data_IF_462708274054
#
_entry.id   IF_462708274054
#
_cell.length_a   1.000
_cell.length_b   1.000
_cell.length_c   1.000
_cell.angle_alpha   90.00
_cell.angle_beta   90.00
_cell.angle_gamma   90.00
#
_symmetry.space_group_name_H-M   'P 1'
#
loop_
_entity.id
_entity.type
_entity.pdbx_description
1 polymer ?
#
# COMPACT_ATOMS: atom_id res chain seq x y z
N UNK A 1 -14.00 15.23 -9.18
CA UNK A 1 -13.94 13.74 -9.76
C UNK A 1 -12.94 13.02 -8.45
N UNK A 2 -11.60 14.00 -8.65
CA UNK A 2 -10.71 13.55 -7.94
C UNK A 2 -10.43 13.36 -6.14
N UNK A 3 -11.06 14.82 -5.76
CA UNK A 3 -11.71 14.98 -4.22
C UNK A 3 -12.61 14.16 -3.39
N UNK A 4 -13.60 13.43 -4.97
CA UNK A 4 -14.71 12.58 -4.06
C UNK A 4 -13.70 11.01 -3.87
N UNK A 5 -12.92 10.92 -5.11
CA UNK A 5 -12.31 9.45 -4.72
C UNK A 5 -11.20 9.77 -3.50
N UNK A 6 -10.87 10.61 -3.62
CA UNK A 6 -10.05 10.91 -2.32
C UNK A 6 -10.71 10.52 -0.88
N UNK A 7 -11.81 11.35 -0.54
CA UNK A 7 -12.96 11.32 -0.17
C UNK A 7 -13.44 9.83 0.53
N UNK A 8 -13.49 9.16 -0.36
CA UNK A 8 -13.82 7.80 -0.62
C UNK A 8 -12.66 6.62 -0.26
N UNK A 9 -11.45 6.85 -0.79
CA UNK A 9 -10.69 6.41 -0.36
C UNK A 9 -10.30 6.59 0.99
N UNK A 10 -9.98 7.65 1.56
CA UNK A 10 -10.42 8.34 3.07
C UNK A 10 -10.69 7.24 3.99
N UNK A 11 -11.99 7.23 4.16
CA UNK A 11 -13.14 6.83 4.45
C UNK A 11 -13.51 5.03 4.10
N UNK A 12 -13.13 5.15 3.38
CA UNK A 12 -13.23 2.82 3.66
C UNK A 12 -12.55 2.36 3.26
N UNK A 13 -11.14 3.17 3.57
CA UNK A 13 -9.91 2.14 3.36
C UNK A 13 -8.54 2.62 4.32
N UNK A 14 -8.11 3.93 3.89
CA UNK A 14 -7.11 4.55 4.35
C UNK A 14 -7.34 4.91 6.17
N UNK A 15 -8.65 5.48 6.44
CA UNK A 15 -8.84 5.61 8.02
C UNK A 15 -8.95 4.63 8.91
N UNK A 16 -9.31 3.29 8.33
CA UNK A 16 -9.41 2.31 8.96
C UNK A 16 -7.87 1.53 9.20
N UNK A 17 -6.85 1.98 8.15
CA UNK A 17 -5.63 1.10 8.36
C UNK A 17 -5.31 1.46 9.33
N UNK A 18 -5.19 3.47 9.32
CA UNK A 18 -4.83 4.24 10.56
C UNK A 18 -4.70 3.94 11.90
N UNK A 19 -6.17 3.68 11.82
CA UNK A 19 -6.49 3.15 12.65
C UNK A 19 -5.94 2.14 13.62
N UNK A 20 -5.89 0.98 12.88
CA UNK A 20 -4.81 -0.50 12.91
C UNK A 20 -4.09 -0.10 13.38
N UNK A 21 -2.93 0.63 12.47
CA UNK A 21 -1.87 1.06 13.08
C UNK A 21 -1.55 1.75 14.10
N UNK A 22 -2.39 2.70 14.40
CA UNK A 22 -2.38 3.19 15.90
C UNK A 22 -2.45 2.04 16.83
N UNK A 23 -4.14 1.29 16.74
CA UNK A 23 -4.51 0.13 17.38
C UNK A 23 -3.04 -0.71 18.12
N UNK A 24 -2.17 -0.92 16.97
CA UNK A 24 -1.38 -1.82 17.25
C UNK A 24 0.39 -1.46 18.27
N UNK A 25 0.19 -0.30 17.65
CA UNK A 25 1.10 0.94 18.35
C UNK A 25 0.82 1.02 19.59
N UNK A 26 0.10 0.82 19.78
CA UNK A 26 -0.44 1.01 21.54
C UNK A 26 -0.90 0.08 22.42
N UNK A 27 -0.84 -1.23 21.71
CA UNK A 27 -1.13 -2.56 22.86
C UNK A 27 0.17 -2.65 23.02
N UNK A 28 1.71 -2.06 22.98
CA UNK A 28 2.94 -2.52 23.66
C UNK A 28 3.47 -3.30 23.62
N UNK A 29 2.72 -4.25 22.15
CA UNK A 29 2.92 -5.62 22.13
C UNK A 29 4.76 -5.76 21.26
N UNK A 30 5.76 -6.44 21.30
CA UNK A 30 6.99 -6.22 20.91
C UNK A 30 6.91 -6.35 19.16
N UNK A 31 5.80 -6.99 18.78
CA UNK A 31 5.46 -7.00 17.13
C UNK A 31 6.22 -6.10 16.30
N UNK A 32 6.43 -6.05 15.57
CA UNK A 32 6.85 -5.10 14.50
C UNK A 32 5.33 -5.02 13.43
N UNK A 33 5.11 -3.62 12.81
CA UNK A 33 4.60 -3.33 12.09
C UNK A 33 5.22 -2.55 10.65
N UNK A 34 4.82 -3.32 9.62
CA UNK A 34 5.57 -2.29 8.19
C UNK A 34 4.26 -2.24 7.24
N UNK A 35 4.56 -1.03 6.99
CA UNK A 35 3.35 -0.38 5.55
C UNK A 35 3.91 -0.30 4.46
N UNK A 36 2.82 -0.53 3.52
CA UNK A 36 3.46 -0.49 1.89
C UNK A 36 2.50 0.96 1.72
N UNK A 37 2.74 0.98 0.31
CA UNK A 37 1.47 1.96 -0.18
C UNK A 37 1.85 1.94 -2.09
N UNK A 38 0.28 0.86 -2.50
CA UNK A 38 0.96 0.55 -3.86
C UNK A 38 0.15 1.69 -4.70
N UNK A 39 0.92 2.04 -5.81
CA UNK A 39 0.62 3.32 -6.62
C UNK A 39 1.27 2.81 -8.25
N UNK A 40 1.20 1.56 -8.35
CA UNK A 40 1.38 1.61 -9.93
C UNK A 40 0.41 1.93 -10.69
N UNK A 41 0.39 2.37 -11.63
CA UNK A 41 -0.65 2.95 -12.68
C UNK A 41 -0.25 2.46 -14.03
N UNK A 42 -0.72 1.26 -14.44
CA UNK A 42 -0.39 0.67 -15.51
C UNK A 42 -1.57 1.04 -16.74
N UNK A 43 -1.10 1.06 -18.12
CA UNK A 43 -2.85 1.24 -18.71
C UNK A 43 -3.38 -0.36 -19.06
N UNK A 44 -2.35 -1.44 -18.85
CA UNK A 44 -2.90 -2.56 -19.16
C UNK A 44 -2.92 -3.51 -18.16
N UNK A 45 -2.73 -3.59 -16.88
CA UNK A 45 -2.32 -4.53 -16.06
C UNK A 45 -2.73 -4.04 -14.47
N UNK A 46 -3.12 -2.90 -14.36
CA UNK A 46 -4.10 -2.68 -13.43
C UNK A 46 -5.79 -3.05 -13.71
N UNK A 47 -5.61 -4.46 -13.76
CA UNK A 47 -7.08 -5.37 -14.12
C UNK A 47 -8.48 -4.62 -13.60
N UNK A 48 -8.52 -4.55 -12.25
CA UNK A 48 -9.77 -4.34 -11.88
C UNK A 48 -10.01 -2.86 -11.75
N UNK A 49 -8.98 -2.02 -12.15
CA UNK A 49 -10.10 -0.49 -12.52
C UNK A 49 -10.60 -0.81 -13.65
N UNK A 50 -9.53 -1.37 -14.89
CA UNK A 50 -9.97 -1.46 -16.00
C UNK A 50 -10.75 -2.11 -16.48
N UNK A 51 -11.35 -3.34 -15.66
CA UNK A 51 -12.47 -4.09 -15.78
C UNK A 51 -13.76 -3.65 -15.47
N UNK A 52 -13.43 -3.13 -14.35
CA UNK A 52 -14.65 -3.11 -13.15
C UNK A 52 -14.91 -1.54 -12.77
N UNK A 53 -14.17 -0.79 -13.11
CA UNK A 53 -14.56 0.76 -13.09
C UNK A 53 -14.21 1.36 -13.90
N UNK A 54 -13.17 1.70 -14.98
CA UNK A 54 -13.26 2.76 -15.83
C UNK A 54 -12.22 2.51 -16.59
N UNK A 55 -11.95 2.34 -17.91
CA UNK A 55 -10.88 2.02 -18.67
C UNK A 55 -10.00 3.11 -19.06
N UNK A 56 -10.43 4.48 -18.82
CA UNK A 56 -10.22 5.36 -19.43
C UNK A 56 -9.96 6.42 -17.99
N UNK A 57 -9.80 5.72 -16.95
CA UNK A 57 -8.98 6.28 -15.89
C UNK A 57 -8.08 5.71 -15.19
N UNK A 58 -7.17 6.63 -15.01
CA UNK A 58 -5.75 6.62 -14.19
C UNK A 58 -5.87 6.45 -12.73
N UNK A 59 -4.56 6.16 -12.48
CA UNK A 59 -4.44 5.65 -11.02
C UNK A 59 -4.78 4.04 -10.66
N UNK A 60 -4.50 4.06 -9.30
CA UNK A 60 -4.40 2.82 -8.85
C UNK A 60 -5.53 2.44 -7.57
N UNK A 61 -6.57 1.92 -8.34
CA UNK A 61 -7.95 1.35 -7.54
C UNK A 61 -7.54 0.44 -6.83
N UNK A 62 -8.52 -0.10 -5.81
CA UNK A 62 -8.91 -1.07 -5.23
C UNK A 62 -8.67 -2.41 -5.82
N UNK A 63 -7.87 -4.11 -5.45
CA UNK A 63 -7.63 -4.58 -5.65
C UNK A 63 -6.69 -4.95 -6.86
N UNK A 64 -6.15 -3.38 -7.38
CA UNK A 64 -4.93 -3.64 -8.62
C UNK A 64 -4.28 -4.06 -8.59
N UNK A 65 -3.69 -4.11 -7.10
CA UNK A 65 -1.84 -4.63 -6.30
C UNK A 65 -1.95 -6.21 -6.65
N UNK A 66 -3.53 -6.92 -7.03
CA UNK A 66 -3.64 -8.17 -6.94
C UNK A 66 -3.09 -8.87 -7.90
N UNK A 67 -3.05 -8.41 -9.32
CA UNK A 67 -2.53 -8.36 -11.00
C UNK A 67 -1.30 -8.39 -10.40
N UNK A 68 -0.81 -8.28 -9.25
CA UNK A 68 1.02 -8.12 -9.69
C UNK A 68 1.49 -8.94 -8.55
N UNK A 69 0.38 -9.89 -7.79
CA UNK A 69 0.70 -11.18 -7.01
C UNK A 69 0.30 -12.24 -7.55
N UNK A 70 -1.12 -12.38 -7.84
CA UNK A 70 -1.83 -13.44 -8.55
C UNK A 70 -1.89 -13.55 -10.06
N UNK A 71 -1.63 -14.80 -10.65
CA UNK A 71 -2.05 -15.37 -12.12
C UNK A 71 -3.75 -14.79 -12.06
N UNK A 72 -4.18 -14.10 -13.26
CA UNK A 72 -5.91 -14.44 -13.41
C UNK A 72 -5.85 -14.49 -15.09
N UNK A 73 -7.23 -14.45 -15.63
CA UNK A 73 -7.90 -14.73 -16.70
C UNK A 73 -7.57 -13.66 -17.74
N UNK A 74 -7.36 -12.14 -17.27
CA UNK A 74 -7.05 -10.82 -17.63
C UNK A 74 -6.37 -10.52 -19.03
N UNK A 75 -5.34 -10.73 -18.80
CA UNK A 75 -3.81 -10.58 -19.29
C UNK A 75 -2.98 -11.70 -19.13
N UNK A 76 -1.75 -12.25 -20.10
CA UNK A 76 -0.54 -12.77 -19.77
C UNK A 76 0.24 -11.95 -19.09
N UNK A 77 1.11 -12.69 -18.23
CA UNK A 77 2.13 -12.26 -17.58
C UNK A 77 3.34 -10.89 -18.27
N UNK A 78 3.13 -9.74 -18.12
CA UNK A 78 4.20 -8.97 -18.39
C UNK A 78 5.57 -8.92 -18.94
N UNK A 79 5.69 -8.67 -20.06
CA UNK A 79 7.15 -9.04 -21.02
C UNK A 79 8.17 -8.32 -19.41
N UNK A 80 9.67 -8.83 -19.96
CA UNK A 80 10.35 -8.87 -18.57
C UNK A 80 10.95 -7.26 -18.23
N UNK A 81 11.34 -6.92 -19.42
CA UNK A 81 11.63 -5.47 -19.89
C UNK A 81 10.62 -4.25 -19.24
N UNK A 82 9.38 -4.74 -18.97
CA UNK A 82 8.75 -3.62 -18.16
C UNK A 82 8.14 -3.33 -17.10
N UNK A 83 7.91 -2.37 -16.68
CA UNK A 83 7.36 -1.63 -15.58
C UNK A 83 6.78 -2.71 -14.58
N UNK A 84 5.70 -3.11 -15.19
CA UNK A 84 4.88 -4.11 -14.61
C UNK A 84 5.24 -5.39 -14.24
N UNK A 85 6.32 -5.85 -15.12
CA UNK A 85 6.75 -7.07 -14.99
C UNK A 85 7.76 -7.19 -13.72
N UNK A 86 8.56 -5.90 -13.04
CA UNK A 86 9.24 -5.21 -12.11
C UNK A 86 8.34 -5.10 -11.10
N UNK A 87 7.53 -4.54 -10.99
CA UNK A 87 6.53 -4.19 -10.37
C UNK A 87 5.91 -5.65 -9.63
N UNK A 88 5.69 -6.50 -10.29
CA UNK A 88 4.99 -7.86 -10.46
C UNK A 88 6.35 -8.85 -9.08
N UNK A 89 7.51 -8.47 -9.36
CA UNK A 89 8.41 -9.34 -9.54
C UNK A 89 9.06 -8.64 -7.57
N UNK A 90 8.70 -7.31 -7.39
CA UNK A 90 8.69 -6.53 -6.28
C UNK A 90 7.47 -6.87 -5.37
N UNK A 91 6.39 -7.15 -5.84
CA UNK A 91 5.12 -7.06 -5.08
C UNK A 91 5.52 -9.04 -4.43
N UNK A 92 6.11 -9.76 -5.41
CA UNK A 92 5.95 -10.87 -5.08
C UNK A 92 6.86 -11.06 -3.94
N UNK A 93 8.23 -10.54 -4.66
CA UNK A 93 9.64 -10.87 -3.87
C UNK A 93 8.83 -10.62 -2.33
N UNK A 94 8.86 -9.09 -1.93
CA UNK A 94 8.36 -8.31 -0.94
C UNK A 94 7.62 -9.23 -0.14
N UNK A 95 6.69 -9.55 -0.15
CA UNK A 95 5.21 -10.94 0.32
C UNK A 95 5.95 -12.10 1.06
N UNK A 96 6.85 -12.97 -0.59
CA UNK A 96 7.78 -14.01 -0.08
C UNK A 96 8.82 -13.68 1.39
N UNK A 97 9.42 -12.96 0.59
CA UNK A 97 10.58 -12.27 1.87
C UNK A 97 9.78 -12.50 3.45
N UNK A 98 8.90 -11.21 3.80
CA UNK A 98 8.43 -10.98 4.71
C UNK A 98 8.02 -12.32 5.59
N UNK A 99 7.54 -13.33 4.75
CA UNK A 99 7.08 -14.93 5.14
C UNK A 99 8.05 -15.61 5.46
N UNK A 100 9.20 -15.50 4.29
CA UNK A 100 10.22 -17.06 4.59
C UNK A 100 11.03 -16.31 5.86
N UNK A 101 10.88 -14.89 5.62
CA UNK A 101 12.27 -14.40 6.92
C UNK A 101 11.52 -13.31 8.38
N UNK A 102 10.61 -14.40 8.95
CA UNK A 102 10.26 -14.12 9.89
C UNK A 102 9.69 -12.94 10.44
N UNK A 103 8.50 -12.20 9.39
CA UNK A 103 7.74 -11.00 9.00
C UNK A 103 8.60 -9.99 9.65
N UNK A 104 10.42 -9.85 8.80
CA UNK A 104 11.16 -8.94 8.37
C UNK A 104 11.01 -8.96 6.55
N UNK A 105 10.29 -7.82 6.25
CA UNK A 105 10.47 -7.61 4.47
C UNK A 105 11.66 -7.49 3.86
N UNK A 106 12.37 -6.92 4.71
CA UNK A 106 14.14 -6.66 4.06
C UNK A 106 14.85 -8.01 3.78
N UNK A 107 15.79 -7.61 2.51
CA UNK A 107 15.95 -9.25 1.53
C UNK A 107 16.49 -8.38 0.45
N UNK A 108 16.13 -9.53 -0.92
CA UNK A 108 16.85 -9.03 -2.08
C UNK A 108 15.87 -8.14 -2.63
N UNK A 109 14.64 -7.58 -2.29
CA UNK A 109 14.30 -6.08 -3.32
C UNK A 109 14.53 -5.34 -2.50
N UNK A 110 14.52 -5.10 -1.12
CA UNK A 110 14.75 -3.83 -0.57
C UNK A 110 15.82 -4.28 0.54
N UNK A 111 16.36 -3.24 1.36
CA UNK A 111 16.85 -3.36 2.86
C UNK A 111 16.59 -2.16 3.61
N UNK A 112 15.74 -1.44 2.97
CA UNK A 112 15.42 0.29 3.69
C UNK A 112 14.01 0.10 4.32
N UNK A 113 13.20 -0.92 4.26
CA UNK A 113 11.34 -1.16 4.47
C UNK A 113 11.93 -1.23 6.34
N UNK A 114 12.06 -0.19 6.89
CA UNK A 114 11.77 -0.12 8.51
C UNK A 114 10.21 0.14 8.82
N UNK A 115 9.97 -0.81 10.51
CA UNK A 115 8.65 -1.13 10.71
C UNK A 115 8.53 0.39 11.86
N UNK A 116 7.27 0.74 11.67
CA UNK A 116 6.47 1.84 12.37
C UNK A 116 6.89 1.66 13.87
N UNK A 117 7.74 2.74 14.36
CA UNK A 117 7.88 2.54 16.08
C UNK A 117 7.35 3.47 16.78
N UNK A 118 6.79 4.10 16.44
CA UNK A 118 6.30 5.60 17.30
C UNK A 118 4.73 5.85 16.86
N UNK A 119 3.87 5.85 17.48
CA UNK A 119 2.37 6.73 17.10
C UNK A 119 2.26 8.06 16.91
N UNK A 120 3.61 9.26 16.95
CA UNK A 120 3.77 10.87 17.18
C UNK A 120 4.37 11.19 15.76
N UNK A 121 5.00 10.23 14.76
CA UNK A 121 5.78 11.27 13.81
C UNK A 121 4.66 10.70 12.80
N UNK A 122 5.58 11.58 11.33
CA UNK A 122 5.04 10.82 9.80
C UNK A 122 5.32 9.31 10.18
N UNK A 123 4.37 8.69 9.33
CA UNK A 123 4.65 7.26 9.37
C UNK A 123 5.33 7.48 7.68
N UNK A 124 6.44 6.40 7.78
CA UNK A 124 6.96 5.94 6.61
C UNK A 124 6.07 4.87 6.35
N UNK A 125 6.25 4.80 4.41
CA UNK A 125 5.80 3.40 4.08
C UNK A 125 6.43 3.22 2.70
N UNK A 126 7.00 1.87 2.40
CA UNK A 126 7.41 1.28 1.54
C UNK A 126 6.41 1.87 0.16
N UNK A 127 6.85 2.90 -0.81
CA UNK A 127 6.02 3.01 -1.90
C UNK A 127 6.62 2.07 -3.44
N UNK A 128 5.20 2.13 -3.41
CA UNK A 128 5.92 0.47 -5.05
C UNK A 128 5.04 1.39 -6.15
N UNK A 129 5.73 2.14 -7.35
CA UNK A 129 5.18 2.74 -7.98
C UNK A 129 5.68 2.25 -9.51
N UNK A 130 5.42 3.06 -10.14
CA UNK A 130 5.91 2.84 -11.83
C UNK A 130 7.86 2.76 -11.85
N UNK A 131 8.12 3.59 -11.05
CA UNK A 131 9.88 4.01 -10.79
C UNK A 131 10.63 2.61 -10.05
N UNK A 132 9.94 2.05 -9.29
CA UNK A 132 10.23 1.01 -8.44
C UNK A 132 9.81 1.32 -6.82
N UNK A 133 10.63 0.91 -5.73
CA UNK A 133 10.43 1.00 -4.57
C UNK A 133 10.99 2.19 -3.72
N UNK A 134 10.75 2.96 -3.03
CA UNK A 134 10.87 4.02 -2.59
C UNK A 134 10.43 4.25 -0.79
N UNK A 135 10.96 4.26 0.06
CA UNK A 135 10.78 4.45 1.31
C UNK A 135 10.75 5.92 1.56
N UNK A 136 9.37 6.21 1.70
CA UNK A 136 9.10 8.07 1.91
C UNK A 136 8.42 7.84 3.10
N UNK A 137 7.85 9.43 3.04
CA UNK A 137 7.14 9.81 4.34
C UNK A 137 5.41 9.24 3.94
N UNK A 138 4.73 8.72 4.74
CA UNK A 138 3.13 8.33 4.50
C UNK A 138 2.64 9.26 3.23
N UNK A 139 2.14 9.62 2.46
CA UNK A 139 1.57 10.77 1.58
C UNK A 139 0.52 11.73 2.06
N UNK A 140 -0.75 10.61 2.78
CA UNK A 140 -1.65 10.87 3.30
C UNK A 140 -1.89 10.90 4.97
N UNK A 141 -1.12 11.29 5.62
CA UNK A 141 -0.73 11.80 6.47
C UNK A 141 -1.54 12.66 7.32
N UNK A 142 -1.56 13.72 6.43
CA UNK A 142 -2.27 15.29 7.21
C UNK A 142 -3.71 14.74 6.45
N UNK A 143 -4.15 14.26 5.99
CA UNK A 143 -5.35 13.54 5.69
C UNK A 143 -5.70 12.38 7.34
N UNK A 144 -5.11 11.79 7.08
CA UNK A 144 -5.74 10.63 8.68
C UNK A 144 -5.37 11.58 9.58
N UNK A 145 -4.96 12.72 9.93
CA UNK A 145 -5.11 13.47 11.14
C UNK A 145 -6.05 14.06 11.72
N UNK A 146 -6.75 14.87 9.91
CA UNK A 146 -8.03 15.18 9.79
C UNK A 146 -8.99 14.28 10.67
N UNK A 147 -8.97 13.31 9.64
CA UNK A 147 -9.85 11.72 9.82
C UNK A 147 -10.14 12.12 11.64
N UNK A 148 -8.88 12.04 11.89
CA UNK A 148 -8.63 11.60 13.60
C UNK A 148 -9.08 12.25 14.28
N UNK A 149 -9.21 13.61 13.86
CA UNK A 149 -10.16 14.85 14.54
C UNK A 149 -11.29 14.85 14.94
N UNK A 150 -11.90 13.95 13.91
CA UNK A 150 -13.41 14.06 13.79
C UNK A 150 -14.13 12.64 15.08
N UNK A 151 -12.88 12.12 15.83
CA UNK A 151 -13.20 11.05 16.54
C UNK A 151 -12.27 11.62 17.80
N UNK A 152 -13.52 11.50 19.04
CA UNK A 152 -12.76 11.20 20.42
C UNK A 152 -11.84 10.11 20.68
N UNK A 153 -10.18 10.09 21.13
CA UNK A 153 -9.54 9.28 21.09
C UNK A 153 -9.60 7.79 21.53
N UNK A 154 -10.82 7.92 22.28
CA UNK A 154 -11.28 5.84 22.74
C UNK A 154 -12.01 5.86 21.48
N UNK A 155 -12.49 6.42 20.72
CA UNK A 155 -12.81 5.67 19.58
C UNK A 155 -11.66 5.49 17.89
N UNK A 156 -10.44 5.70 18.43
CA UNK A 156 -9.68 5.63 17.37
C UNK A 156 -9.05 4.35 17.68
N UNK A 157 -8.44 4.05 18.60
CA UNK A 157 -7.78 2.40 18.89
C UNK A 157 -8.38 2.20 20.88
#
# INVERSE_FOLDING_TARGET
>A
REGYLTLMTDKLFLHGLHRTILSRLNSKKPSKTFLYRFSVDSDTYNHYRIVFCDKDVRGTAHADDLSYIFKNVFNDPPAKDTFEHRAMMNMVGLFSTFTSNNGNPNGEQTNEWESIATPTGPFKCLNINNDGLQFIEYPEQERMQFWDSLYSKDKLY
#
